data_IF_471284089932
#
_entry.id   IF_471284089932
#
_cell.length_a   1.000
_cell.length_b   1.000
_cell.length_c   1.000
_cell.angle_alpha   90.00
_cell.angle_beta   90.00
_cell.angle_gamma   90.00
#
_symmetry.space_group_name_H-M   'P 1'
#
loop_
_entity.id
_entity.type
_entity.pdbx_description
1 polymer ?
#
# COMPACT_ATOMS: atom_id res chain seq x y z
N UNK A 1 6.51 21.38 -24.74
CA UNK A 1 6.29 19.88 -24.79
C UNK A 1 7.98 18.97 -24.09
N UNK A 2 7.53 19.01 -22.93
CA UNK A 2 8.18 18.01 -22.08
C UNK A 2 8.18 16.64 -22.76
N UNK A 3 9.47 15.94 -23.30
CA UNK A 3 9.73 14.89 -23.93
C UNK A 3 9.25 14.09 -22.08
N UNK A 4 7.84 12.90 -22.90
CA UNK A 4 7.61 11.94 -22.18
C UNK A 4 8.83 10.73 -21.74
N UNK A 5 9.40 11.18 -20.61
CA UNK A 5 10.20 10.02 -20.36
C UNK A 5 10.29 8.89 -20.50
N UNK A 6 10.10 8.49 -21.38
CA UNK A 6 10.23 6.31 -21.68
C UNK A 6 10.54 5.82 -20.36
N UNK A 7 9.29 5.67 -19.92
CA UNK A 7 9.85 4.69 -18.44
C UNK A 7 10.57 3.51 -18.66
N UNK A 8 11.73 2.92 -18.20
CA UNK A 8 11.83 1.57 -18.30
C UNK A 8 11.15 0.69 -17.79
N UNK A 9 9.93 0.18 -18.88
CA UNK A 9 9.32 -1.13 -18.42
C UNK A 9 10.19 -1.97 -18.48
N UNK A 10 9.70 -2.62 -16.90
CA UNK A 10 10.04 -3.77 -16.70
C UNK A 10 9.87 -5.03 -17.58
N UNK A 11 11.25 -5.40 -17.68
CA UNK A 11 11.35 -7.41 -19.20
C UNK A 11 10.15 -7.93 -18.77
N UNK A 12 9.79 -8.32 -17.28
CA UNK A 12 9.21 -9.34 -16.86
C UNK A 12 7.84 -8.85 -16.08
N UNK A 13 7.31 -9.65 -16.47
CA UNK A 13 5.73 -9.74 -16.20
C UNK A 13 4.66 -10.78 -15.34
N UNK A 14 3.65 -10.18 -15.85
CA UNK A 14 2.70 -12.38 -15.95
C UNK A 14 1.30 -11.54 -16.77
N UNK A 15 1.35 -12.31 -17.61
CA UNK A 15 0.08 -12.46 -18.61
C UNK A 15 0.39 -11.49 -19.56
N UNK A 16 1.87 -11.13 -20.02
CA UNK A 16 2.34 -10.26 -21.02
C UNK A 16 1.99 -9.11 -20.50
N UNK A 17 1.51 -8.31 -19.30
CA UNK A 17 1.65 -7.00 -18.77
C UNK A 17 2.74 -7.28 -17.85
N UNK A 18 3.85 -6.50 -17.99
CA UNK A 18 4.85 -6.06 -17.42
C UNK A 18 4.89 -5.56 -15.53
N UNK A 19 5.83 -6.03 -14.70
CA UNK A 19 5.37 -4.82 -13.45
C UNK A 19 5.77 -3.69 -14.11
N UNK A 20 5.50 -2.76 -12.44
CA UNK A 20 5.15 -1.38 -12.53
C UNK A 20 4.39 -0.62 -13.95
N UNK A 21 3.75 -1.53 -14.73
CA UNK A 21 2.26 -0.85 -15.34
C UNK A 21 1.61 -0.48 -15.06
N UNK A 22 1.04 1.27 -15.47
CA UNK A 22 -0.21 1.54 -14.94
C UNK A 22 -1.78 0.64 -14.95
N UNK A 23 -2.20 1.25 -14.08
CA UNK A 23 -3.74 0.30 -13.71
C UNK A 23 -4.38 0.34 -15.49
N UNK A 24 -4.62 1.60 -15.49
CA UNK A 24 -4.86 2.34 -16.32
C UNK A 24 -4.94 1.92 -18.00
N UNK A 25 -3.58 1.39 -18.17
CA UNK A 25 -2.69 1.48 -19.45
C UNK A 25 -3.08 -0.64 -19.44
N UNK A 26 -3.25 -1.56 -18.48
CA UNK A 26 -3.50 -2.75 -18.71
C UNK A 26 -4.95 -2.92 -19.47
N UNK A 27 -4.74 -3.94 -20.74
CA UNK A 27 -6.14 -4.35 -21.62
C UNK A 27 -6.79 -4.56 -20.86
N UNK A 28 -7.03 -4.64 -19.55
CA UNK A 28 -7.70 -6.22 -19.18
C UNK A 28 -9.04 -5.22 -18.46
N UNK A 29 -10.10 -6.26 -18.42
CA UNK A 29 -11.35 -5.50 -17.67
C UNK A 29 -11.41 -6.29 -16.26
N UNK A 30 -12.16 -5.96 -15.27
CA UNK A 30 -11.58 -5.96 -13.82
C UNK A 30 -13.33 -6.49 -13.76
N UNK A 31 -13.42 -7.26 -12.81
CA UNK A 31 -14.84 -7.50 -12.28
C UNK A 31 -14.91 -6.71 -10.86
N UNK A 32 -16.04 -6.48 -10.66
CA UNK A 32 -16.73 -5.49 -9.69
C UNK A 32 -16.73 -6.38 -8.35
N UNK A 33 -16.26 -7.84 -8.63
CA UNK A 33 -16.87 -8.33 -7.52
C UNK A 33 -15.06 -8.61 -6.57
N UNK A 34 -14.08 -7.67 -6.68
CA UNK A 34 -13.21 -7.94 -6.30
C UNK A 34 -12.67 -7.96 -4.70
N UNK A 35 -11.87 -8.17 -4.12
CA UNK A 35 -11.53 -8.77 -2.45
C UNK A 35 -10.60 -7.07 -2.14
N UNK A 36 -11.77 -6.41 -1.79
CA UNK A 36 -11.14 -4.97 -1.52
C UNK A 36 -10.25 -4.18 -2.52
N UNK A 37 -10.02 -2.62 -1.87
CA UNK A 37 -9.57 -1.84 -3.29
C UNK A 37 -8.32 -2.16 -3.91
N UNK A 38 -7.78 -2.98 -3.39
CA UNK A 38 -5.91 -3.43 -3.73
C UNK A 38 -6.16 -5.20 -4.60
N UNK A 39 -7.05 -5.53 -4.58
CA UNK A 39 -6.87 -6.96 -4.74
C UNK A 39 -8.03 -7.40 -6.60
N UNK A 40 -7.69 -7.43 -7.34
CA UNK A 40 -8.57 -7.38 -8.51
C UNK A 40 -8.45 -8.72 -9.07
N UNK A 41 -9.81 -8.84 -9.63
CA UNK A 41 -9.90 -10.46 -10.71
C UNK A 41 -10.28 -9.72 -12.25
N UNK A 42 -9.73 -10.60 -12.92
CA UNK A 42 -9.87 -10.25 -14.70
C UNK A 42 -11.45 -10.90 -14.73
N UNK A 43 -12.30 -10.40 -15.52
CA UNK A 43 -12.95 -10.40 -15.89
C UNK A 43 -13.57 -11.80 -16.80
N UNK A 44 -12.37 -11.86 -17.62
CA UNK A 44 -12.15 -13.13 -18.44
C UNK A 44 -11.07 -14.04 -18.31
N UNK A 45 -10.65 -14.03 -16.99
CA UNK A 45 -9.28 -15.09 -15.91
C UNK A 45 -9.60 -16.13 -16.83
N UNK A 46 -8.19 -16.65 -16.73
CA UNK A 46 -7.63 -17.54 -17.39
C UNK A 46 -6.96 -18.39 -16.28
N UNK A 47 -7.62 -19.41 -15.19
CA UNK A 47 -7.20 -20.49 -13.96
C UNK A 47 -6.52 -21.29 -14.37
N UNK A 48 -5.83 -21.78 -15.59
CA UNK A 48 -5.00 -22.57 -16.09
C UNK A 48 -4.01 -21.51 -16.30
N UNK A 49 -2.81 -21.95 -15.20
CA UNK A 49 -1.53 -21.37 -14.99
C UNK A 49 -0.20 -22.16 -14.52
N UNK A 50 0.79 -22.10 -15.09
CA UNK A 50 1.76 -22.97 -14.50
C UNK A 50 1.41 -24.46 -14.48
N UNK A 51 0.65 -24.82 -15.24
CA UNK A 51 0.45 -26.20 -15.38
C UNK A 51 -0.52 -26.77 -13.69
N UNK A 52 -1.08 -25.83 -13.83
CA UNK A 52 -2.03 -25.89 -12.14
C UNK A 52 -3.45 -25.16 -12.50
N UNK A 53 -4.69 -25.77 -11.96
CA UNK A 53 -6.05 -25.54 -12.11
C UNK A 53 -6.08 -24.21 -10.70
N UNK A 54 -5.64 -22.92 -10.43
CA UNK A 54 -6.32 -22.05 -9.65
C UNK A 54 -7.55 -21.84 -9.34
N UNK A 55 -7.62 -22.29 -7.80
CA UNK A 55 -8.92 -22.02 -7.29
C UNK A 55 -9.36 -20.44 -7.03
N UNK A 56 -8.46 -19.80 -7.13
CA UNK A 56 -8.74 -18.39 -6.90
C UNK A 56 -7.34 -17.94 -7.46
N UNK A 57 -7.31 -16.35 -7.74
CA UNK A 57 -6.28 -16.05 -8.79
C UNK A 57 -6.52 -14.18 -9.00
N UNK A 58 -5.47 -13.76 -8.10
CA UNK A 58 -5.68 -12.12 -7.18
C UNK A 58 -4.62 -11.15 -7.80
N UNK A 59 -5.06 -10.09 -8.59
CA UNK A 59 -4.20 -8.84 -9.25
C UNK A 59 -3.70 -7.85 -7.92
N UNK A 60 -2.61 -7.59 -7.56
CA UNK A 60 -2.51 -6.80 -6.71
C UNK A 60 -1.62 -5.26 -6.97
N UNK A 61 -2.26 -4.12 -6.86
CA UNK A 61 -1.69 -3.10 -6.99
C UNK A 61 -1.20 -2.07 -6.16
N UNK A 62 -0.26 -1.53 -6.06
CA UNK A 62 0.10 -0.21 -5.48
C UNK A 62 0.36 1.11 -5.96
N UNK A 63 -0.72 2.02 -5.03
CA UNK A 63 -0.96 3.33 -5.90
C UNK A 63 -1.13 3.42 -7.56
N UNK A 64 -2.15 1.94 -7.78
CA UNK A 64 -2.46 2.00 -8.72
C UNK A 64 -1.66 1.40 -10.08
N UNK A 65 -0.48 0.70 -9.50
CA UNK A 65 0.42 0.41 -10.08
C UNK A 65 0.65 -1.48 -10.22
N UNK A 66 0.52 -1.98 -11.05
CA UNK A 66 0.84 -3.44 -11.21
C UNK A 66 1.97 -4.01 -10.47
N UNK A 67 1.49 -4.41 -9.32
CA UNK A 67 2.71 -5.06 -8.00
C UNK A 67 3.06 -6.70 -7.95
N UNK A 68 2.14 -7.32 -8.34
CA UNK A 68 2.05 -9.03 -7.76
C UNK A 68 0.45 -9.90 -8.57
N UNK A 69 1.11 -10.51 -8.13
CA UNK A 69 -0.34 -11.52 -8.48
C UNK A 69 -0.27 -13.06 -7.27
N UNK A 70 -1.51 -12.88 -6.70
CA UNK A 70 -1.43 -14.25 -5.78
C UNK A 70 -2.34 -15.25 -6.61
N UNK A 71 -2.21 -16.76 -6.72
CA UNK A 71 -2.39 -17.82 -6.96
C UNK A 71 -2.88 -18.67 -5.82
N UNK A 72 -3.87 -19.08 -6.04
CA UNK A 72 -4.64 -20.37 -4.58
C UNK A 72 -5.06 -21.34 -5.38
N UNK A 73 -4.39 -22.56 -4.58
CA UNK A 73 -4.57 -23.93 -5.70
C UNK A 73 -4.67 -25.03 -4.59
N UNK A 74 -5.04 -25.76 -5.21
CA UNK A 74 -5.17 -27.40 -4.48
C UNK A 74 -4.03 -28.69 -5.01
N UNK A 75 -3.56 -29.77 -4.10
CA UNK A 75 -3.25 -30.56 -4.50
C UNK A 75 -1.79 -31.11 -4.95
N UNK A 76 -0.56 -31.76 -4.25
CA UNK A 76 0.06 -32.45 -3.77
C UNK A 76 1.04 -32.20 -5.11
N UNK A 77 0.56 -32.99 -5.88
CA UNK A 77 1.23 -33.11 -7.14
C UNK A 77 1.57 -31.79 -8.20
N UNK A 78 0.49 -30.89 -8.02
CA UNK A 78 0.31 -29.45 -8.56
C UNK A 78 1.74 -28.95 -8.37
N UNK A 79 1.89 -29.09 -6.85
CA UNK A 79 3.35 -27.73 -6.35
C UNK A 79 4.38 -28.31 -7.27
N UNK A 80 4.92 -29.67 -7.75
CA UNK A 80 5.74 -30.10 -8.43
C UNK A 80 5.77 -29.75 -9.74
N UNK A 81 4.64 -29.58 -10.52
CA UNK A 81 4.48 -29.04 -11.58
C UNK A 81 4.29 -27.35 -11.82
N UNK A 82 4.04 -26.63 -10.87
CA UNK A 82 3.55 -25.86 -10.76
C UNK A 82 5.13 -25.23 -10.76
N UNK A 83 5.97 -25.33 -9.61
CA UNK A 83 7.52 -25.32 -9.54
C UNK A 83 8.33 -25.15 -10.78
N UNK A 84 8.66 -26.26 -11.28
CA UNK A 84 9.27 -26.57 -12.34
C UNK A 84 8.51 -25.72 -13.83
N UNK A 85 7.57 -25.43 -13.83
CA UNK A 85 6.63 -24.20 -14.87
C UNK A 85 7.78 -22.88 -14.43
N UNK A 86 7.67 -22.35 -12.81
CA UNK A 86 8.12 -21.42 -12.92
C UNK A 86 9.39 -20.62 -12.86
N UNK A 87 10.49 -22.99 -12.99
CA UNK A 87 12.13 -22.13 -12.68
C UNK A 87 12.22 -21.78 -14.41
N UNK A 88 11.39 -22.53 -15.27
CA UNK A 88 11.50 -21.99 -16.83
C UNK A 88 11.30 -20.56 -16.97
N UNK A 89 9.73 -20.06 -16.46
CA UNK A 89 9.95 -18.80 -17.07
C UNK A 89 10.32 -17.73 -15.57
N UNK A 90 10.76 -17.51 -15.24
CA UNK A 90 11.27 -17.14 -14.20
C UNK A 90 12.44 -17.77 -13.39
N UNK A 91 13.82 -18.07 -14.19
CA UNK A 91 15.13 -18.67 -13.79
C UNK A 91 15.43 -17.85 -12.55
N UNK A 92 16.23 -18.64 -11.74
CA UNK A 92 16.92 -18.07 -10.71
C UNK A 92 18.16 -17.17 -10.97
N UNK A 93 18.21 -16.33 -10.47
CA UNK A 93 19.52 -15.41 -10.35
C UNK A 93 20.50 -15.65 -9.22
N UNK A 94 19.99 -16.56 -8.36
CA UNK A 94 20.56 -16.78 -6.82
C UNK A 94 20.14 -18.34 -6.62
N UNK A 95 20.76 -19.14 -5.63
CA UNK A 95 20.22 -20.21 -4.84
C UNK A 95 18.75 -20.23 -4.29
N UNK A 96 18.06 -20.88 -5.07
CA UNK A 96 16.73 -21.21 -4.37
C UNK A 96 16.78 -21.41 -2.84
N UNK A 97 15.57 -20.11 -1.91
CA UNK A 97 15.76 -20.59 -0.56
C UNK A 97 14.57 -21.28 -0.02
N UNK A 98 15.03 -22.25 0.69
CA UNK A 98 13.69 -23.14 1.41
C UNK A 98 13.85 -22.21 2.82
N UNK A 99 12.58 -21.94 3.26
CA UNK A 99 11.74 -21.05 4.22
C UNK A 99 11.03 -22.17 5.14
N UNK A 100 11.28 -23.50 4.60
CA UNK A 100 10.35 -24.19 5.71
C UNK A 100 8.83 -24.32 5.57
N UNK A 101 8.36 -25.31 5.75
CA UNK A 101 6.88 -25.69 5.91
C UNK A 101 6.56 -26.03 4.88
N UNK A 102 7.18 -26.44 3.53
CA UNK A 102 6.61 -26.29 2.52
C UNK A 102 7.10 -25.28 1.26
N UNK A 103 7.55 -24.19 1.94
CA UNK A 103 7.67 -22.19 1.05
C UNK A 103 8.81 -22.81 0.17
N UNK A 104 9.19 -22.01 -0.82
CA UNK A 104 10.45 -21.82 -1.47
C UNK A 104 10.36 -20.33 -1.84
N UNK A 105 11.51 -19.46 -2.07
CA UNK A 105 11.42 -18.57 -2.25
C UNK A 105 12.79 -18.10 -3.19
N UNK A 106 12.58 -17.42 -4.27
CA UNK A 106 13.46 -16.94 -5.55
C UNK A 106 13.16 -16.18 -5.90
N UNK A 107 14.49 -15.08 -6.91
CA UNK A 107 14.56 -14.35 -7.45
C UNK A 107 14.97 -14.29 -8.83
N UNK A 108 14.41 -13.39 -9.83
CA UNK A 108 15.04 -13.38 -10.82
C UNK A 108 15.59 -11.54 -10.52
N UNK A 109 16.16 -10.87 -11.99
CA UNK A 109 16.21 -9.79 -11.67
C UNK A 109 15.14 -8.79 -12.18
N UNK A 110 13.81 -9.08 -11.98
CA UNK A 110 12.78 -8.12 -11.96
C UNK A 110 11.44 -8.51 -10.81
N UNK A 111 11.64 -10.19 -10.89
CA UNK A 111 10.33 -10.97 -10.36
C UNK A 111 11.08 -11.83 -9.07
N UNK A 112 10.04 -11.49 -7.83
CA UNK A 112 10.31 -12.24 -6.97
C UNK A 112 9.35 -13.52 -6.76
N UNK A 113 9.89 -14.67 -6.72
CA UNK A 113 8.58 -15.92 -7.19
C UNK A 113 8.72 -16.16 -4.72
N UNK A 114 7.91 -16.64 -5.17
CA UNK A 114 7.32 -17.27 -3.54
C UNK A 114 6.20 -18.76 -3.68
N UNK A 115 6.49 -19.78 -3.42
CA UNK A 115 6.05 -20.92 -3.40
C UNK A 115 5.91 -21.79 -2.23
N UNK A 116 4.41 -21.38 -1.53
CA UNK A 116 3.91 -22.77 -0.60
C UNK A 116 3.53 -23.34 -1.39
N UNK A 117 4.19 -25.09 -0.98
CA UNK A 117 3.48 -26.10 -1.43
C UNK A 117 2.54 -26.88 -1.11
N UNK A 118 1.52 -27.47 -1.70
CA UNK A 118 0.31 -27.84 -1.50
C UNK A 118 0.68 -28.79 -0.03
N UNK A 119 -0.39 -29.58 0.98
CA UNK A 119 -0.45 -30.38 1.57
C UNK A 119 -1.23 -31.35 1.96
N UNK A 120 -1.28 -32.36 2.24
CA UNK A 120 -2.76 -32.76 2.51
C UNK A 120 -3.95 -32.14 3.26
N UNK A 121 -3.64 -31.19 4.04
CA UNK A 121 -4.55 -30.62 4.93
C UNK A 121 -4.30 -29.04 4.27
N UNK A 122 -3.74 -28.95 3.46
CA UNK A 122 -3.74 -27.26 3.04
C UNK A 122 -3.19 -27.36 1.22
N UNK A 123 -4.11 -25.89 1.23
CA UNK A 123 -3.72 -26.02 -0.10
C UNK A 123 -2.34 -24.58 -0.32
N UNK A 124 -1.61 -25.42 -1.20
CA UNK A 124 -0.91 -24.06 -1.61
C UNK A 124 -1.19 -22.83 -2.43
N UNK A 125 -0.39 -22.17 -2.14
CA UNK A 125 0.37 -20.19 -2.54
C UNK A 125 1.15 -20.37 -3.90
N UNK A 126 0.66 -19.47 -4.45
CA UNK A 126 2.16 -18.90 -5.51
C UNK A 126 1.57 -17.32 -5.18
N UNK A 127 2.95 -16.97 -5.14
CA UNK A 127 2.96 -15.35 -5.28
C UNK A 127 4.25 -14.78 -5.77
N UNK A 128 4.17 -13.94 -7.36
CA UNK A 128 4.54 -13.37 -8.24
C UNK A 128 4.66 -11.81 -7.69
N UNK A 129 5.76 -11.49 -7.41
CA UNK A 129 5.67 -9.99 -7.83
C UNK A 129 7.36 -8.80 -8.09
N UNK A 130 6.65 -7.79 -8.65
CA UNK A 130 7.89 -7.10 -9.27
C UNK A 130 8.95 -6.36 -8.25
N UNK A 131 10.13 -6.76 -9.25
CA UNK A 131 11.42 -5.82 -7.90
C UNK A 131 11.80 -4.98 -8.60
N UNK A 132 10.99 -4.30 -9.13
CA UNK A 132 11.31 -3.28 -10.02
C UNK A 132 11.69 -1.78 -9.38
N UNK A 133 12.39 -0.54 -9.79
CA UNK A 133 13.10 0.07 -8.77
C UNK A 133 11.99 1.24 -8.48
N UNK A 134 10.69 1.23 -9.52
CA UNK A 134 9.53 1.90 -9.15
C UNK A 134 8.65 1.42 -7.54
N UNK A 135 9.19 0.35 -7.19
CA UNK A 135 8.52 0.16 -6.07
C UNK A 135 9.54 -0.83 -5.98
N UNK A 136 10.40 -0.31 -4.85
CA UNK A 136 12.20 -1.37 -4.39
C UNK A 136 11.52 -2.37 -3.16
N UNK A 137 10.89 -2.94 -3.90
CA UNK A 137 10.70 -4.14 -3.08
C UNK A 137 11.48 -5.47 -3.13
N UNK A 138 12.31 -5.34 -2.16
CA UNK A 138 13.67 -6.43 -1.95
C UNK A 138 12.85 -7.19 -0.69
N UNK A 139 11.57 -7.11 -0.41
CA UNK A 139 11.08 -8.19 0.30
C UNK A 139 11.21 -9.56 0.54
N UNK A 140 11.87 -10.17 1.22
CA UNK A 140 12.07 -11.54 1.57
C UNK A 140 11.08 -12.39 1.37
N UNK A 141 9.71 -11.99 1.58
CA UNK A 141 8.61 -12.83 1.27
C UNK A 141 7.08 -11.77 0.95
N UNK A 142 5.98 -12.42 0.67
CA UNK A 142 5.17 -11.71 -0.22
C UNK A 142 4.36 -10.74 1.02
N UNK A 143 3.83 -9.48 0.64
CA UNK A 143 3.21 -8.51 1.80
C UNK A 143 1.93 -9.15 2.46
N UNK A 144 1.11 -10.18 2.45
CA UNK A 144 0.01 -11.24 3.21
C UNK A 144 0.94 -12.23 4.52
N UNK A 145 2.60 -12.28 3.91
CA UNK A 145 3.18 -13.88 4.47
C UNK A 145 3.89 -12.67 5.81
N UNK A 146 4.20 -11.24 4.64
CA UNK A 146 5.01 -10.66 5.69
C UNK A 146 4.59 -10.69 6.77
N UNK A 147 4.81 -10.79 8.11
CA UNK A 147 4.37 -10.66 9.69
C UNK A 147 4.20 -9.13 9.36
N UNK A 148 2.92 -8.51 9.77
CA UNK A 148 3.08 -7.28 9.57
C UNK A 148 4.02 -6.82 10.71
N UNK A 149 4.94 -5.45 9.62
CA UNK A 149 5.99 -5.69 10.93
C UNK A 149 5.57 -4.98 11.87
N UNK A 150 6.69 -5.88 12.89
CA UNK A 150 5.60 -6.23 14.09
C UNK A 150 5.62 -4.83 14.78
N UNK A 151 5.00 -4.30 15.90
CA UNK A 151 4.39 -3.19 15.97
C UNK A 151 6.00 -2.44 16.19
N UNK A 152 6.63 -2.79 16.35
CA UNK A 152 8.20 -1.78 16.71
C UNK A 152 9.59 -2.85 15.84
N UNK A 153 9.33 -2.79 14.36
CA UNK A 153 10.47 -3.21 13.66
C UNK A 153 11.07 -2.30 12.97
N UNK A 154 11.40 -1.24 13.72
CA UNK A 154 12.65 -0.09 13.34
C UNK A 154 13.21 -0.92 14.68
N UNK A 155 14.72 -0.70 14.65
CA UNK A 155 15.70 -0.79 15.45
C UNK A 155 15.33 0.13 17.10
N UNK A 156 14.00 -0.31 17.36
CA UNK A 156 14.00 1.20 18.30
C UNK A 156 12.37 0.93 18.50
N UNK A 157 12.06 0.70 19.32
CA UNK A 157 9.89 0.85 19.87
C UNK A 157 9.48 2.11 18.94
N UNK A 158 8.47 1.55 18.24
CA UNK A 158 7.72 2.64 17.75
C UNK A 158 7.17 3.51 18.93
N UNK A 159 7.52 4.62 18.56
CA UNK A 159 7.16 5.88 19.65
C UNK A 159 6.35 6.35 19.06
N UNK A 160 5.02 6.55 18.88
CA UNK A 160 3.61 7.17 17.76
C UNK A 160 3.99 8.73 18.41
N UNK A 161 4.00 9.81 17.38
CA UNK A 161 4.75 11.22 17.57
C UNK A 161 3.03 11.55 19.15
N UNK A 162 3.83 12.35 19.91
CA UNK A 162 2.69 12.64 20.70
C UNK A 162 2.58 14.21 20.83
N UNK A 163 1.49 14.46 20.88
CA UNK A 163 1.00 15.89 20.88
C UNK A 163 0.62 16.31 22.14
N UNK A 164 0.49 16.87 22.99
CA UNK A 164 0.03 17.22 24.09
C UNK A 164 -0.94 18.65 24.10
N UNK A 165 -2.51 18.53 24.29
CA UNK A 165 -3.57 19.02 23.74
C UNK A 165 -3.60 20.44 25.14
N UNK A 166 -3.84 21.50 24.84
CA UNK A 166 -4.22 22.36 26.13
C UNK A 166 -5.19 22.62 25.67
N UNK A 167 -5.99 23.24 27.51
CA UNK A 167 -6.76 23.57 27.50
C UNK A 167 -6.92 25.02 27.59
N UNK A 168 -8.08 25.69 26.15
CA UNK A 168 -8.04 27.18 25.89
C UNK A 168 -8.37 28.07 26.60
N UNK A 169 -7.45 28.97 26.86
CA UNK A 169 -7.32 29.93 27.93
C UNK A 169 -8.66 31.26 27.63
N UNK A 170 -9.79 30.78 26.60
CA UNK A 170 -10.67 31.75 26.23
C UNK A 170 -11.41 31.35 25.34
N UNK A 171 -12.76 31.99 24.74
CA UNK A 171 -13.06 31.28 23.62
C UNK A 171 -12.79 31.28 22.17
N UNK A 172 -12.57 30.54 21.51
CA UNK A 172 -11.87 30.03 20.11
C UNK A 172 -13.04 30.13 19.16
N UNK A 173 -12.96 31.43 17.73
CA UNK A 173 -13.92 31.54 16.94
C UNK A 173 -13.59 30.54 15.54
N UNK A 174 -14.49 29.69 15.30
CA UNK A 174 -14.16 29.34 14.52
C UNK A 174 -14.42 29.70 12.60
N UNK A 175 -13.19 30.52 12.52
CA UNK A 175 -13.32 31.60 11.47
C UNK A 175 -11.76 31.52 10.55
N UNK A 176 -11.00 30.59 11.02
CA UNK A 176 -10.20 30.06 10.02
C UNK A 176 -8.82 30.72 10.17
N UNK A 177 -8.92 31.91 11.45
CA UNK A 177 -7.91 32.34 11.87
C UNK A 177 -7.05 31.53 13.13
N UNK A 178 -5.97 31.92 12.93
CA UNK A 178 -5.04 31.27 14.56
C UNK A 178 -4.36 32.40 15.06
N UNK A 179 -5.20 33.42 15.47
CA UNK A 179 -4.63 34.89 15.65
C UNK A 179 -4.87 35.11 17.84
N UNK A 180 -6.08 34.08 17.83
CA UNK A 180 -6.29 33.92 19.33
C UNK A 180 -4.64 33.76 20.42
N UNK A 181 -5.05 34.40 21.82
CA UNK A 181 -3.79 34.12 22.52
C UNK A 181 -3.43 32.73 22.14
N UNK A 182 -4.74 32.12 22.90
CA UNK A 182 -4.92 30.66 22.82
C UNK A 182 -3.65 29.37 21.71
N UNK A 183 -4.52 30.24 20.54
CA UNK A 183 -3.59 29.78 19.24
C UNK A 183 -2.28 29.67 19.58
N UNK A 184 -1.78 31.04 19.46
CA UNK A 184 -0.57 31.51 19.70
C UNK A 184 0.12 30.42 20.52
N UNK A 185 -0.30 30.28 22.21
CA UNK A 185 0.70 29.78 23.02
C UNK A 185 0.40 28.48 22.73
N UNK A 186 -0.42 27.67 21.95
CA UNK A 186 -0.35 26.32 21.41
C UNK A 186 1.03 26.24 20.70
N UNK A 187 1.73 24.70 20.90
CA UNK A 187 2.45 24.20 20.34
C UNK A 187 2.14 24.22 18.83
N UNK A 188 3.01 24.59 17.82
CA UNK A 188 2.94 23.36 16.24
C UNK A 188 3.10 21.71 16.66
N UNK A 189 2.12 20.92 15.64
CA UNK A 189 2.66 19.38 15.98
C UNK A 189 4.23 19.28 14.62
N UNK A 190 5.03 18.57 14.92
CA UNK A 190 5.80 18.45 13.82
C UNK A 190 5.31 18.17 12.42
N UNK A 191 5.74 18.57 11.71
CA UNK A 191 5.35 18.64 9.96
C UNK A 191 5.10 17.34 9.61
N UNK A 192 4.03 17.24 8.81
CA UNK A 192 3.67 15.74 8.31
C UNK A 192 4.56 15.08 7.50
N UNK A 193 4.62 13.69 7.50
CA UNK A 193 5.41 13.06 6.47
C UNK A 193 4.53 11.87 5.59
N UNK A 194 5.12 11.41 4.24
CA UNK A 194 4.53 10.75 3.44
C UNK A 194 4.21 9.33 4.66
N UNK A 195 2.83 9.24 3.54
CA UNK A 195 2.64 7.61 4.75
C UNK A 195 3.10 6.59 4.44
N UNK A 196 4.30 6.64 2.96
CA UNK A 196 5.27 5.72 3.13
C UNK A 196 6.49 5.55 3.75
N UNK A 197 6.24 6.85 4.19
CA UNK A 197 7.98 7.13 4.86
C UNK A 197 8.46 6.15 6.17
N UNK A 198 9.42 5.34 6.25
CA UNK A 198 10.78 6.19 5.40
C UNK A 198 11.23 5.95 4.18
N UNK A 199 9.85 5.47 3.27
CA UNK A 199 10.67 4.58 1.94
C UNK A 199 9.91 5.75 0.43
N UNK A 200 9.60 6.92 1.07
CA UNK A 200 9.23 8.14 0.19
C UNK A 200 9.97 9.08 1.03
N UNK A 201 10.07 10.25 -0.12
CA UNK A 201 11.09 11.57 0.28
C UNK A 201 10.00 12.40 1.23
N UNK A 202 10.68 13.37 1.85
CA UNK A 202 9.84 14.08 2.87
C UNK A 202 9.17 15.16 1.86
N UNK A 203 7.55 15.29 2.31
CA UNK A 203 6.84 16.14 1.65
C UNK A 203 7.35 17.86 1.25
N UNK A 204 7.54 17.71 0.18
CA UNK A 204 7.72 19.16 -0.62
C UNK A 204 7.09 20.19 -0.37
N UNK A 205 5.82 19.92 0.17
CA UNK A 205 4.62 21.31 0.84
C UNK A 205 4.10 20.80 2.39
N UNK A 206 4.48 21.55 3.68
CA UNK A 206 4.88 21.55 4.87
C UNK A 206 3.05 21.77 5.31
N UNK A 207 2.37 20.80 5.69
CA UNK A 207 1.57 20.70 6.68
C UNK A 207 1.55 20.18 8.13
N UNK A 208 0.84 21.00 9.02
CA UNK A 208 0.90 20.66 9.97
C UNK A 208 -0.07 21.08 11.06
N UNK A 209 -0.32 20.58 12.45
CA UNK A 209 -1.56 21.41 12.79
C UNK A 209 -1.36 22.12 14.37
N UNK A 210 -1.93 22.68 15.33
CA UNK A 210 -2.45 22.44 16.53
C UNK A 210 -3.92 22.11 16.94
N UNK A 211 -3.57 22.23 18.24
CA UNK A 211 -4.94 21.49 18.90
C UNK A 211 -4.89 21.64 20.13
N UNK A 212 -6.53 22.10 20.38
CA UNK A 212 -6.66 22.35 21.93
C UNK A 212 -8.23 22.34 22.17
N UNK A 213 -8.38 22.05 23.52
CA UNK A 213 -9.54 21.82 23.79
C UNK A 213 -10.32 23.00 24.95
N UNK A 214 -11.64 22.57 25.29
CA UNK A 214 -12.54 23.03 26.30
C UNK A 214 -13.39 22.17 26.80
N UNK A 215 -14.41 22.29 27.70
CA UNK A 215 -15.59 21.07 28.23
C UNK A 215 -16.32 20.57 27.28
N UNK A 216 -16.62 21.45 26.22
CA UNK A 216 -17.49 20.99 24.65
C UNK A 216 -16.91 20.58 23.74
N UNK A 217 -15.77 21.27 23.37
CA UNK A 217 -15.46 21.17 22.24
C UNK A 217 -13.74 20.60 22.41
N UNK A 218 -12.97 20.04 20.95
CA UNK A 218 -11.75 19.35 20.79
C UNK A 218 -11.71 20.72 19.36
N UNK A 219 -10.92 21.65 19.09
CA UNK A 219 -10.82 22.44 18.42
C UNK A 219 -9.18 22.16 17.83
N UNK A 220 -9.09 21.98 16.26
CA UNK A 220 -8.25 21.65 15.34
C UNK A 220 -7.79 22.96 14.73
N UNK A 221 -6.78 23.32 14.12
CA UNK A 221 -5.90 24.52 13.89
C UNK A 221 -4.84 24.41 12.58
N UNK A 222 -5.23 23.56 11.38
CA UNK A 222 -4.33 23.46 10.57
C UNK A 222 -3.71 24.57 9.73
N UNK A 223 -1.98 24.16 8.96
CA UNK A 223 -1.89 24.70 8.45
C UNK A 223 -1.04 24.33 7.14
N UNK A 224 -1.60 24.42 5.76
CA UNK A 224 -1.08 24.01 4.58
C UNK A 224 -0.66 24.70 3.47
N UNK A 225 0.23 24.12 3.04
CA UNK A 225 0.98 24.78 1.85
C UNK A 225 0.42 24.40 0.56
N UNK A 226 -0.80 24.56 -0.34
CA UNK A 226 -0.95 24.08 -1.45
C UNK A 226 -0.99 25.73 -2.11
N UNK A 227 -0.50 25.38 -3.67
CA UNK A 227 -0.63 26.69 -4.80
C UNK A 227 -1.45 26.25 -5.77
N UNK A 228 -2.61 24.92 -5.45
CA UNK A 228 -3.59 24.82 -6.33
C UNK A 228 -4.67 24.27 -5.36
N UNK A 229 -5.24 25.28 -5.25
CA UNK A 229 -6.58 24.83 -4.35
C UNK A 229 -7.75 24.71 -4.68
N UNK A 230 -8.65 23.89 -4.12
CA UNK A 230 -10.09 23.58 -4.89
C UNK A 230 -10.60 23.35 -4.12
N UNK A 231 -12.20 23.25 -4.21
CA UNK A 231 -13.39 23.07 -3.31
C UNK A 231 -14.78 22.92 -3.83
N UNK A 232 -14.88 22.23 -5.27
CA UNK A 232 -15.89 22.37 -5.91
C UNK A 232 -16.96 21.31 -5.29
N UNK A 233 -16.78 20.56 -4.36
CA UNK A 233 -17.96 19.43 -3.51
C UNK A 233 -18.62 20.66 -3.15
N UNK A 234 -19.88 20.46 -2.63
CA UNK A 234 -21.12 20.91 -1.70
C UNK A 234 -21.77 20.17 -0.95
N UNK A 235 -22.08 19.04 -1.51
CA UNK A 235 -22.64 18.21 -0.64
C UNK A 235 -21.86 17.41 0.43
N UNK A 236 -22.70 17.58 1.96
CA UNK A 236 -22.27 16.52 2.82
C UNK A 236 -22.10 15.06 2.34
N UNK A 237 -21.14 14.46 3.15
CA UNK A 237 -21.15 12.77 2.95
C UNK A 237 -20.70 12.13 1.49
N UNK A 238 -20.30 13.55 0.49
CA UNK A 238 -19.89 13.06 -0.38
C UNK A 238 -18.02 12.40 -0.69
N UNK A 239 -17.61 11.92 -1.82
CA UNK A 239 -16.31 11.44 -1.73
C UNK A 239 -15.36 12.44 -1.90
N UNK A 240 -14.83 12.95 -1.47
CA UNK A 240 -13.93 14.17 -1.20
C UNK A 240 -12.52 14.21 -2.00
N UNK A 241 -11.98 12.92 -1.66
CA UNK A 241 -10.41 12.75 -2.12
C UNK A 241 -10.56 13.29 -3.75
N UNK A 242 -11.24 13.80 -4.05
CA UNK A 242 -11.46 14.37 -5.38
C UNK A 242 -11.07 15.75 -5.43
N UNK A 243 -11.60 16.63 -4.13
CA UNK A 243 -11.21 17.54 -3.70
C UNK A 243 -9.90 17.47 -3.17
N UNK A 244 -9.25 18.81 -2.57
CA UNK A 244 -7.98 19.02 -1.74
C UNK A 244 -8.62 19.10 0.02
N UNK A 245 -8.33 18.21 0.48
CA UNK A 245 -8.62 17.68 1.96
C UNK A 245 -8.15 17.73 3.29
N UNK A 246 -8.35 17.65 4.28
CA UNK A 246 -7.48 17.87 5.66
C UNK A 246 -8.46 16.54 6.06
N UNK A 247 -8.50 15.18 6.83
CA UNK A 247 -8.44 14.47 7.32
C UNK A 247 -8.56 14.43 8.75
N UNK A 248 -9.29 14.17 9.82
CA UNK A 248 -8.99 13.90 11.06
C UNK A 248 -9.63 12.95 11.83
N UNK A 249 -8.86 11.80 12.24
CA UNK A 249 -9.10 10.15 12.66
C UNK A 249 -9.31 10.52 13.99
N UNK A 250 -10.15 10.25 14.63
CA UNK A 250 -10.06 10.19 15.99
C UNK A 250 -10.30 8.44 16.95
N UNK A 251 -10.11 7.99 17.76
CA UNK A 251 -10.52 6.85 18.80
C UNK A 251 -10.55 7.34 19.85
N UNK A 252 -11.71 7.75 20.19
CA UNK A 252 -11.65 7.98 21.87
C UNK A 252 -11.47 7.69 23.04
N UNK A 253 -12.46 6.36 22.47
CA UNK A 253 -12.35 5.28 23.53
C UNK A 253 -10.98 4.04 23.46
N UNK A 254 -10.01 4.62 22.41
CA UNK A 254 -8.93 3.07 21.98
C UNK A 254 -8.99 1.81 21.87
N UNK A 255 -10.19 1.61 21.40
CA UNK A 255 -11.24 0.30 21.22
C UNK A 255 -10.66 -0.69 19.98
N UNK A 256 -9.78 -0.07 19.09
CA UNK A 256 -9.41 -0.65 17.96
C UNK A 256 -10.37 -1.34 17.14
#
# INVERSE_FOLDING_TARGET
MMEEAAFPTASEGFRAVYWGTRQSDIPWHWNDDGFGQMCFIREDEDFEVFGIRAGALTYTFRNSIFYGVRIDFEGVDQSNDAEQALLGLYPPIASIRDCGKGERFWQTAQTSVWLTRASADSGGILFLWGRHRMFADDADRPIYHALPPALNSHPGRYQPRVYVCYRTSGPIAIDGRLDEKAWRDAPWSQMFEDHQAPYAPEPWKTTRFKMLYDDTYLYFGAELQEENVWGALTEHDCVIYYDNDFEIFLNPTADG
#
